data_IF_843929122189
#
_entry.id   IF_843929122189
#
_cell.length_a   1.000
_cell.length_b   1.000
_cell.length_c   1.000
_cell.angle_alpha   90.00
_cell.angle_beta   90.00
_cell.angle_gamma   90.00
#
_symmetry.space_group_name_H-M   'P 1'
#
loop_
_entity.id
_entity.type
_entity.pdbx_description
1 polymer ?
#
# COMPACT_ATOMS: atom_id res chain seq x y z
N UNK A 1 -24.85 -27.51 -20.94
CA UNK A 1 -25.61 -27.02 -19.97
C UNK A 1 -25.05 -25.98 -19.54
N UNK A 2 -25.43 -25.08 -18.46
CA UNK A 2 -24.99 -24.01 -18.34
C UNK A 2 -23.80 -23.61 -16.98
N UNK A 3 -23.08 -23.35 -17.26
CA UNK A 3 -21.65 -23.32 -16.10
C UNK A 3 -21.27 -21.91 -15.61
N UNK A 4 -21.58 -21.61 -14.48
CA UNK A 4 -21.45 -20.30 -13.91
C UNK A 4 -20.04 -19.99 -13.45
N UNK A 5 -19.80 -18.62 -13.46
CA UNK A 5 -18.47 -17.88 -13.07
C UNK A 5 -18.64 -17.03 -12.25
N UNK A 6 -17.67 -17.02 -11.26
CA UNK A 6 -17.94 -15.83 -9.97
C UNK A 6 -16.78 -15.56 -9.99
N UNK A 7 -16.50 -14.19 -8.92
CA UNK A 7 -15.12 -13.96 -8.97
C UNK A 7 -15.57 -13.37 -7.40
N UNK A 8 -14.52 -13.58 -6.29
CA UNK A 8 -13.84 -13.16 -5.21
C UNK A 8 -12.67 -12.25 -5.05
N UNK A 9 -12.52 -11.79 -4.09
CA UNK A 9 -11.39 -10.96 -3.72
C UNK A 9 -11.36 -11.02 -2.26
N UNK A 10 -10.03 -11.24 -1.87
CA UNK A 10 -9.79 -10.95 -0.35
C UNK A 10 -10.11 -9.67 0.22
N UNK A 11 -11.29 -9.82 1.27
CA UNK A 11 -11.86 -8.73 1.63
C UNK A 11 -10.93 -7.75 2.40
N UNK A 12 -10.61 -7.66 3.21
CA UNK A 12 -9.74 -6.73 3.94
C UNK A 12 -8.37 -6.88 4.08
N UNK A 13 -7.39 -6.28 3.74
CA UNK A 13 -6.07 -6.16 3.64
C UNK A 13 -5.35 -4.88 4.64
N UNK A 14 -3.98 -4.54 5.00
CA UNK A 14 -3.47 -3.33 5.18
C UNK A 14 -2.75 -2.98 3.95
N UNK A 15 -2.17 -1.78 3.53
CA UNK A 15 -1.50 -1.17 2.39
C UNK A 15 0.19 -2.20 2.94
N UNK A 16 0.93 -2.40 1.45
CA UNK A 16 1.98 -3.27 1.28
C UNK A 16 1.65 -4.62 1.20
N UNK A 17 0.47 -4.66 1.10
CA UNK A 17 0.01 -6.32 1.25
C UNK A 17 -0.06 -6.75 -0.62
N UNK A 18 -1.36 -7.80 -0.64
CA UNK A 18 -1.59 -8.20 -1.88
C UNK A 18 -3.07 -8.64 -2.29
N UNK A 19 -4.18 -8.18 -2.93
CA UNK A 19 -5.38 -8.65 -3.45
C UNK A 19 -5.04 -10.27 -3.78
N UNK A 20 -5.58 -10.97 -3.65
CA UNK A 20 -6.20 -12.56 -3.97
C UNK A 20 -7.48 -12.30 -5.02
N UNK A 21 -7.59 -12.05 -6.49
CA UNK A 21 -8.42 -12.41 -6.61
C UNK A 21 -8.65 -13.89 -7.25
N UNK A 22 -10.27 -14.53 -7.06
CA UNK A 22 -10.31 -15.91 -7.12
C UNK A 22 -11.29 -16.04 -7.91
N UNK A 23 -11.29 -16.27 -9.46
CA UNK A 23 -12.19 -17.12 -10.10
C UNK A 23 -13.06 -18.26 -10.35
N UNK A 24 -14.25 -18.88 -9.89
CA UNK A 24 -14.38 -20.24 -9.82
C UNK A 24 -15.72 -20.55 -10.74
N UNK A 25 -15.60 -21.71 -11.32
CA UNK A 25 -16.22 -22.13 -12.10
C UNK A 25 -17.29 -22.86 -11.73
N UNK A 26 -18.77 -23.26 -12.20
CA UNK A 26 -19.50 -24.49 -11.20
C UNK A 26 -19.31 -26.05 -12.34
N UNK A 27 -18.59 -25.64 -12.84
CA UNK A 27 -17.61 -27.12 -13.47
C UNK A 27 -16.78 -26.88 -13.86
N UNK A 28 -15.60 -27.88 -14.09
CA UNK A 28 -14.63 -28.56 -14.65
C UNK A 28 -14.66 -27.96 -15.94
N UNK A 29 -13.28 -26.80 -16.54
CA UNK A 29 -13.21 -26.82 -17.72
C UNK A 29 -12.53 -27.49 -18.32
N UNK A 30 -12.86 -27.91 -19.63
CA UNK A 30 -12.27 -28.83 -20.45
C UNK A 30 -11.26 -28.53 -21.14
N UNK A 31 -11.08 -27.36 -21.31
CA UNK A 31 -9.75 -26.66 -21.89
C UNK A 31 -9.67 -25.06 -21.34
N UNK A 32 -8.09 -24.37 -21.41
CA UNK A 32 -7.69 -23.82 -19.91
C UNK A 32 -8.88 -22.26 -20.22
N UNK A 33 -9.73 -21.74 -19.18
CA UNK A 33 -9.99 -20.65 -19.57
C UNK A 33 -9.43 -19.22 -18.46
N UNK A 34 -9.59 -17.94 -19.95
CA UNK A 34 -8.87 -17.18 -19.27
C UNK A 34 -10.16 -16.18 -19.00
N UNK A 35 -9.98 -15.37 -17.78
CA UNK A 35 -11.00 -14.53 -17.48
C UNK A 35 -10.04 -13.36 -17.84
N UNK A 36 -10.94 -11.99 -17.97
CA UNK A 36 -10.71 -10.53 -17.85
C UNK A 36 -11.23 -9.81 -16.84
N UNK A 37 -10.40 -9.33 -16.19
CA UNK A 37 -10.65 -8.36 -14.78
C UNK A 37 -10.99 -6.87 -15.33
N UNK A 38 -11.53 -5.77 -14.70
CA UNK A 38 -11.47 -4.50 -14.79
C UNK A 38 -10.44 -3.88 -14.71
N UNK A 39 -9.71 -4.86 -13.55
CA UNK A 39 -8.58 -3.89 -13.27
C UNK A 39 -7.40 -4.04 -14.33
N UNK A 40 -7.69 -4.76 -15.51
CA UNK A 40 -7.02 -5.05 -15.97
C UNK A 40 -6.07 -6.77 -16.33
N UNK A 41 -6.07 -7.23 -15.07
CA UNK A 41 -5.66 -8.41 -14.71
C UNK A 41 -6.46 -9.82 -15.09
N UNK A 42 -5.72 -10.18 -15.35
CA UNK A 42 -6.33 -11.68 -16.28
C UNK A 42 -5.96 -12.96 -14.98
N UNK A 43 -7.07 -13.73 -14.86
CA UNK A 43 -7.07 -15.16 -14.09
C UNK A 43 -7.44 -16.10 -15.41
N UNK A 44 -6.10 -17.24 -15.27
CA UNK A 44 -6.32 -18.71 -15.73
C UNK A 44 -7.04 -19.59 -15.15
N UNK A 45 -8.03 -20.14 -15.46
CA UNK A 45 -8.37 -21.43 -14.98
C UNK A 45 -8.12 -22.60 -15.49
N UNK A 46 -6.98 -23.61 -15.34
CA UNK A 46 -6.28 -24.62 -15.73
C UNK A 46 -7.57 -25.72 -16.45
N UNK A 47 -7.20 -26.38 -17.74
CA UNK A 47 -8.19 -27.58 -17.81
C UNK A 47 -7.84 -28.23 -16.60
N UNK A 48 -9.18 -29.07 -16.24
CA UNK A 48 -9.24 -30.26 -15.35
C UNK A 48 -9.67 -29.53 -14.25
N UNK A 49 -10.14 -27.76 -13.88
CA UNK A 49 -9.93 -27.05 -13.02
C UNK A 49 -11.36 -26.36 -12.62
N UNK A 50 -11.76 -26.04 -11.39
CA UNK A 50 -12.53 -24.93 -11.39
C UNK A 50 -12.28 -23.44 -10.86
N UNK A 51 -11.26 -23.78 -10.20
CA UNK A 51 -10.86 -22.53 -9.56
C UNK A 51 -8.93 -21.94 -10.51
N UNK A 52 -9.15 -20.47 -10.85
CA UNK A 52 -7.68 -20.03 -10.78
C UNK A 52 -7.61 -18.40 -9.61
N UNK A 53 -6.51 -18.00 -9.78
CA UNK A 53 -6.38 -17.34 -8.85
C UNK A 53 -5.10 -16.13 -9.99
N UNK A 54 -5.39 -14.99 -8.91
CA UNK A 54 -4.22 -13.68 -9.32
C UNK A 54 -4.15 -13.03 -8.05
N UNK A 55 -2.67 -12.45 -8.51
CA UNK A 55 -1.79 -11.66 -6.88
C UNK A 55 -1.71 -10.48 -7.48
N UNK A 56 -2.85 -8.95 -7.01
CA UNK A 56 -2.27 -7.89 -7.18
C UNK A 56 -1.77 -7.52 -6.35
N UNK A 57 -0.34 -6.65 -5.89
CA UNK A 57 0.16 -5.76 -4.93
C UNK A 57 -0.65 -4.33 -4.78
N UNK A 58 -1.06 -4.01 -3.37
CA UNK A 58 -1.01 -2.89 -3.09
C UNK A 58 -0.21 -1.79 -3.43
N UNK A 59 -0.73 -0.75 -2.86
CA UNK A 59 0.28 0.13 -2.55
C UNK A 59 1.37 0.15 -2.07
N UNK A 60 2.69 0.53 -1.70
CA UNK A 60 3.54 0.14 -0.81
C UNK A 60 3.30 1.34 0.67
N UNK A 61 3.57 0.28 2.25
CA UNK A 61 3.71 1.30 3.18
C UNK A 61 4.40 2.21 2.99
N UNK A 62 3.81 3.43 3.43
CA UNK A 62 4.12 4.52 3.76
C UNK A 62 3.54 5.55 5.14
N UNK A 63 4.32 6.43 5.40
CA UNK A 63 3.76 7.44 6.71
C UNK A 63 2.14 8.30 6.04
N UNK A 64 1.22 8.21 5.43
CA UNK A 64 0.34 8.94 5.07
C UNK A 64 -0.86 8.53 4.57
N UNK A 65 -1.64 8.66 5.17
CA UNK A 65 -3.20 8.00 5.40
C UNK A 65 -3.81 7.76 3.86
N UNK A 66 -3.81 6.56 3.69
CA UNK A 66 -4.17 6.21 2.16
C UNK A 66 -4.82 5.35 2.06
N UNK A 67 -5.77 4.78 3.30
CA UNK A 67 -6.71 4.12 3.15
C UNK A 67 -7.79 3.64 2.05
N UNK A 68 -8.55 3.00 1.41
CA UNK A 68 -9.01 3.35 0.31
C UNK A 68 -9.95 1.67 -0.09
N UNK A 69 -10.97 1.70 -1.04
CA UNK A 69 -11.52 0.29 -1.44
C UNK A 69 -11.98 0.17 -2.89
N UNK A 70 -11.42 -0.69 -2.84
CA UNK A 70 -10.90 -1.30 -4.51
C UNK A 70 -12.11 -2.35 -5.12
N UNK A 71 -12.50 -2.06 -6.13
CA UNK A 71 -13.45 -2.92 -6.65
C UNK A 71 -13.35 -3.24 -8.43
N UNK A 72 -13.39 -4.72 -8.23
CA UNK A 72 -13.37 -5.21 -9.63
C UNK A 72 -14.16 -5.74 -10.02
N UNK A 73 -14.73 -6.27 -11.49
CA UNK A 73 -15.55 -6.91 -11.77
C UNK A 73 -15.05 -7.96 -12.59
N UNK A 74 -16.08 -8.93 -13.54
CA UNK A 74 -15.59 -9.40 -14.60
C UNK A 74 -15.97 -9.08 -16.02
N UNK A 75 -14.63 -8.74 -16.71
CA UNK A 75 -15.03 -7.86 -18.02
C UNK A 75 -15.17 -8.93 -19.59
N UNK A 76 -14.25 -9.60 -19.06
CA UNK A 76 -14.76 -10.62 -20.05
C UNK A 76 -14.10 -12.44 -19.78
N UNK A 77 -14.57 -13.51 -20.67
CA UNK A 77 -14.37 -14.85 -20.07
C UNK A 77 -14.00 -15.69 -21.16
N UNK A 78 -13.05 -16.71 -21.68
CA UNK A 78 -12.91 -17.33 -22.78
C UNK A 78 -12.17 -18.57 -22.22
N UNK A 79 -12.92 -19.59 -23.50
CA UNK A 79 -12.29 -20.69 -23.19
C UNK A 79 -13.45 -21.89 -22.79
N UNK A 80 -12.74 -22.88 -21.79
CA UNK A 80 -13.39 -24.04 -21.21
C UNK A 80 -13.86 -25.12 -22.02
N UNK A 81 -14.56 -25.02 -23.57
CA UNK A 81 -15.04 -25.40 -23.95
C UNK A 81 -16.39 -26.08 -23.62
N UNK A 82 -17.31 -24.83 -23.08
CA UNK A 82 -18.39 -24.84 -22.16
C UNK A 82 -19.73 -24.31 -23.03
N UNK A 83 -20.81 -25.37 -23.53
CA UNK A 83 -21.94 -25.27 -23.56
C UNK A 83 -22.79 -23.82 -23.65
N UNK A 84 -22.78 -23.49 -22.49
CA UNK A 84 -22.66 -21.96 -21.97
C UNK A 84 -21.99 -21.55 -20.54
N UNK A 85 -21.47 -20.34 -21.25
CA UNK A 85 -20.43 -19.94 -19.81
C UNK A 85 -21.50 -18.41 -19.29
N UNK A 86 -21.73 -18.59 -18.16
CA UNK A 86 -22.56 -17.12 -17.65
C UNK A 86 -21.80 -16.59 -16.43
N UNK A 87 -20.96 -15.76 -17.05
CA UNK A 87 -20.05 -14.23 -15.73
C UNK A 87 -21.12 -14.00 -15.19
N UNK A 88 -20.98 -14.07 -13.75
CA UNK A 88 -21.52 -13.25 -12.40
C UNK A 88 -20.85 -11.90 -13.03
N UNK A 89 -21.62 -10.57 -13.20
CA UNK A 89 -20.96 -9.10 -12.94
C UNK A 89 -20.94 -8.62 -11.53
N UNK A 90 -21.13 -9.18 -10.44
CA UNK A 90 -21.42 -8.88 -9.25
C UNK A 90 -19.82 -8.53 -9.14
N UNK A 91 -18.91 -6.70 -8.46
CA UNK A 91 -18.05 -6.68 -8.32
C UNK A 91 -17.43 -7.73 -7.03
N UNK A 92 -15.77 -7.89 -7.08
CA UNK A 92 -14.98 -8.02 -5.93
C UNK A 92 -14.44 -7.36 -5.32
N UNK A 93 -14.86 -6.39 -4.02
CA UNK A 93 -14.54 -5.76 -2.83
C UNK A 93 -13.37 -6.10 -2.21
N UNK A 94 -12.59 -5.48 -1.97
CA UNK A 94 -11.41 -5.32 -1.23
C UNK A 94 -11.48 -3.96 -0.37
N UNK A 95 -11.39 -3.89 0.80
CA UNK A 95 -11.04 -2.77 1.59
C UNK A 95 -9.50 -2.69 2.07
N UNK A 96 -8.62 -1.35 1.74
CA UNK A 96 -7.16 -1.56 2.29
C UNK A 96 -7.01 -0.62 3.54
N UNK A 97 -6.80 -0.85 4.56
CA UNK A 97 -6.66 -0.18 5.90
C UNK A 97 -5.17 0.24 5.30
N UNK A 98 -5.16 1.64 6.07
CA UNK A 98 -3.87 2.00 6.70
C UNK A 98 -3.07 1.39 7.80
N UNK A 99 -1.82 1.70 7.46
CA UNK A 99 -0.66 1.05 8.47
C UNK A 99 -0.93 2.02 9.58
N UNK A 100 -0.37 1.89 10.63
CA UNK A 100 0.22 3.21 11.81
C UNK A 100 1.33 3.10 11.68
N UNK A 101 1.76 3.88 11.48
CA UNK A 101 3.01 4.30 11.23
C UNK A 101 3.95 5.55 11.95
N UNK A 102 4.49 5.29 13.00
CA UNK A 102 5.00 5.75 14.43
C UNK A 102 6.48 6.92 13.51
N UNK A 103 6.60 8.07 14.44
CA UNK A 103 7.01 8.86 13.95
C UNK A 103 8.68 9.13 14.74
N UNK A 104 9.41 8.83 15.42
CA UNK A 104 10.31 9.00 16.28
C UNK A 104 11.38 10.44 16.12
N UNK A 105 11.62 11.48 17.16
CA UNK A 105 12.33 12.51 16.95
C UNK A 105 13.75 12.37 18.00
N UNK A 106 15.10 12.53 17.40
CA UNK A 106 15.88 12.67 18.44
C UNK A 106 16.67 13.73 18.25
N UNK A 107 17.45 14.02 19.57
CA UNK A 107 18.11 15.17 19.31
C UNK A 107 19.44 15.20 19.89
N UNK A 108 20.71 15.83 18.97
CA UNK A 108 21.60 15.72 19.04
C UNK A 108 22.57 17.28 19.00
N UNK A 109 23.31 17.07 19.61
CA UNK A 109 24.34 18.21 19.78
C UNK A 109 25.63 18.02 20.00
N UNK A 110 26.27 19.03 19.39
CA UNK A 110 28.03 19.33 18.70
C UNK A 110 28.60 18.83 20.27
N UNK A 111 29.64 18.08 20.34
CA UNK A 111 29.94 17.22 21.85
C UNK A 111 31.15 17.81 22.37
N UNK A 112 31.98 18.32 21.45
CA UNK A 112 33.65 19.02 22.02
C UNK A 112 33.10 20.67 21.49
N UNK A 113 33.11 21.76 21.97
CA UNK A 113 33.01 23.34 21.53
C UNK A 113 34.40 23.60 22.50
N UNK A 114 34.98 24.93 21.53
CA UNK A 114 35.83 26.05 22.33
C UNK A 114 34.68 26.99 22.86
N UNK A 115 35.24 27.30 23.84
CA UNK A 115 34.93 28.54 23.98
C UNK A 115 34.65 29.76 23.29
N UNK A 116 33.42 30.67 22.96
CA UNK A 116 33.40 31.39 21.83
C UNK A 116 32.82 30.65 20.78
N UNK A 117 32.82 29.63 20.84
CA UNK A 117 32.31 28.55 19.61
C UNK A 117 30.95 28.86 19.09
N UNK A 118 30.46 27.89 18.16
CA UNK A 118 29.04 27.53 18.23
C UNK A 118 28.40 25.79 18.46
N UNK A 119 27.57 25.94 19.05
CA UNK A 119 26.92 24.45 19.33
C UNK A 119 25.95 24.18 18.52
N UNK A 120 25.95 23.54 17.59
CA UNK A 120 24.91 22.88 16.49
C UNK A 120 24.12 21.95 17.61
N UNK A 121 23.09 22.33 17.20
CA UNK A 121 22.17 21.02 17.65
C UNK A 121 21.18 20.80 16.05
N UNK A 122 21.16 19.16 16.30
CA UNK A 122 20.53 18.34 15.20
C UNK A 122 19.10 17.66 15.66
N UNK A 123 18.09 17.71 15.09
CA UNK A 123 16.66 17.07 15.35
C UNK A 123 17.07 16.33 13.96
N UNK A 124 16.61 14.84 14.22
CA UNK A 124 16.17 13.85 13.44
C UNK A 124 15.29 13.09 13.34
N UNK A 125 14.43 13.31 12.55
CA UNK A 125 12.87 12.19 12.50
C UNK A 125 12.99 10.97 11.91
N UNK A 126 12.64 9.58 12.48
CA UNK A 126 12.84 8.69 11.59
C UNK A 126 11.86 8.77 10.22
N UNK A 127 11.19 9.35 10.42
CA UNK A 127 10.05 9.43 8.93
C UNK A 127 10.29 10.80 8.69
N UNK A 128 10.40 11.14 7.05
CA UNK A 128 9.98 12.64 6.79
C UNK A 128 8.65 12.89 7.14
N UNK A 129 9.15 14.17 7.25
CA UNK A 129 7.94 15.67 7.55
C UNK A 129 7.09 15.40 6.88
N UNK A 130 5.57 15.36 6.94
CA UNK A 130 4.84 15.73 5.88
C UNK A 130 4.47 17.04 5.71
N UNK A 131 4.26 17.71 6.46
CA UNK A 131 4.52 19.46 6.91
C UNK A 131 6.26 19.69 7.39
N UNK A 132 6.33 20.75 7.95
CA UNK A 132 7.06 21.66 8.76
C UNK A 132 6.89 21.67 10.10
N UNK A 133 7.88 21.01 10.33
CA UNK A 133 8.26 20.27 11.79
C UNK A 133 8.83 21.64 12.82
N UNK A 134 8.57 22.03 13.81
CA UNK A 134 9.36 23.42 14.44
C UNK A 134 9.50 22.63 15.99
N UNK A 135 10.97 22.39 16.58
CA UNK A 135 11.31 21.81 17.60
C UNK A 135 11.81 23.08 18.55
N UNK A 136 11.23 23.42 19.36
CA UNK A 136 12.24 24.65 20.23
C UNK A 136 12.45 24.27 21.22
N UNK A 137 13.43 24.30 21.54
CA UNK A 137 14.77 23.65 22.77
C UNK A 137 14.62 24.70 23.77
N UNK A 138 15.20 24.08 24.93
CA UNK A 138 14.95 24.64 26.08
C UNK A 138 15.71 25.89 26.94
N UNK A 139 16.59 26.41 25.48
CA UNK A 139 17.50 27.71 25.54
C UNK A 139 16.97 28.54 24.60
N UNK A 140 15.77 28.45 24.04
CA UNK A 140 14.44 28.89 23.16
C UNK A 140 15.12 28.85 21.81
N UNK A 141 15.73 28.14 21.09
CA UNK A 141 16.75 27.97 19.64
C UNK A 141 15.35 27.42 19.52
N UNK A 142 15.42 27.60 17.35
CA UNK A 142 13.97 27.08 17.16
C UNK A 142 14.86 26.08 15.99
N UNK A 143 14.36 24.78 16.13
CA UNK A 143 14.79 24.04 14.79
C UNK A 143 13.36 24.13 13.43
N UNK A 144 13.79 23.65 12.74
CA UNK A 144 12.81 24.13 11.74
C UNK A 144 13.36 22.41 10.40
N UNK A 145 12.78 21.49 10.81
CA UNK A 145 12.26 20.51 9.67
C UNK A 145 11.53 20.33 8.97
N UNK A 146 11.99 20.56 7.65
CA UNK A 146 11.12 21.22 6.49
C UNK A 146 10.77 19.80 5.87
N UNK A 147 9.14 20.43 5.53
CA UNK A 147 8.53 19.16 4.59
C UNK A 147 9.29 18.38 3.52
N UNK A 148 9.17 17.20 3.82
CA UNK A 148 10.05 16.34 3.06
C UNK A 148 11.53 16.13 3.78
N UNK A 149 11.16 16.63 4.76
CA UNK A 149 13.24 16.14 5.06
C UNK A 149 13.32 15.44 6.50
N UNK A 150 13.93 14.67 7.10
CA UNK A 150 14.19 14.15 8.08
C UNK A 150 14.83 15.02 9.15
N UNK A 151 15.62 15.73 8.85
CA UNK A 151 16.73 16.89 9.85
C UNK A 151 16.42 18.35 9.83
N UNK A 152 17.01 18.90 10.73
CA UNK A 152 17.20 19.95 10.56
C UNK A 152 17.91 20.74 11.77
N UNK A 153 18.34 21.42 11.58
CA UNK A 153 19.54 22.36 12.45
C UNK A 153 19.40 23.77 13.32
N UNK A 154 19.53 24.07 14.27
CA UNK A 154 19.98 25.68 14.62
C UNK A 154 21.45 25.81 15.15
N UNK A 155 21.82 26.90 15.11
CA UNK A 155 22.91 27.05 16.50
C UNK A 155 23.05 28.24 16.91
N UNK A 156 23.57 27.75 18.00
CA UNK A 156 23.88 28.75 18.87
C UNK A 156 25.26 29.09 19.66
N UNK A 157 25.63 30.20 19.96
CA UNK A 157 27.18 30.67 20.18
C UNK A 157 27.18 30.19 21.66
N UNK A 158 28.28 29.09 22.12
CA UNK A 158 28.84 28.76 23.20
C UNK A 158 29.18 30.17 23.86
N UNK A 159 28.78 29.77 25.48
CA UNK A 159 29.52 31.26 26.38
C UNK A 159 30.77 31.65 26.47
#
# INVERSE_FOLDING_TARGET
DNTGLTLTATNNIVEGGQITYTATLTNPAQTPVTVTLSNGSTITIAAGETVGTVNVPTAANDVYNNGSTVSTTITGATGGNFENLVPNATPAVTTITDSVDNTGLTLTATNNIVEGGQITYTATLTNAAGSPVTVTLSNGAVITIKAGETTGTATVPAP
#
